data_IF_800933820545
#
_entry.id   IF_800933820545
#
_cell.length_a   1.000
_cell.length_b   1.000
_cell.length_c   1.000
_cell.angle_alpha   90.00
_cell.angle_beta   90.00
_cell.angle_gamma   90.00
#
_symmetry.space_group_name_H-M   'P 1'
#
loop_
_entity.id
_entity.type
_entity.pdbx_description
1 polymer ?
#
# COMPACT_ATOMS: atom_id res chain seq x y z
N UNK A 1 -9.11 1.08 33.13
CA UNK A 1 -8.68 -0.50 32.61
C UNK A 1 -9.23 -1.36 32.80
N UNK A 2 -10.32 -2.04 32.11
CA UNK A 2 -11.15 -2.94 32.48
C UNK A 2 -10.28 -4.42 31.91
N UNK A 3 -10.02 -5.21 33.26
CA UNK A 3 -9.51 -6.34 32.65
C UNK A 3 -10.58 -7.15 31.85
N UNK A 4 -10.02 -7.45 30.84
CA UNK A 4 -10.55 -8.41 29.76
C UNK A 4 -11.10 -9.33 30.35
N UNK A 5 -12.22 -10.11 29.86
CA UNK A 5 -13.05 -10.93 30.43
C UNK A 5 -12.63 -12.64 30.27
N UNK A 6 -11.11 -13.01 29.65
CA UNK A 6 -11.03 -14.02 29.05
C UNK A 6 -9.50 -14.36 29.43
N UNK A 7 -9.11 -15.52 29.66
CA UNK A 7 -7.28 -15.69 29.72
C UNK A 7 -6.39 -15.59 28.64
N UNK A 8 -5.36 -15.06 28.80
CA UNK A 8 -4.08 -14.69 28.03
C UNK A 8 -4.07 -15.97 27.12
N UNK A 9 -4.06 -17.22 27.14
CA UNK A 9 -4.32 -17.93 25.71
C UNK A 9 -5.22 -18.06 25.03
N UNK A 10 -6.73 -17.64 25.63
CA UNK A 10 -8.21 -17.07 24.90
C UNK A 10 -7.64 -15.92 24.06
N UNK A 11 -7.18 -14.98 24.55
CA UNK A 11 -6.60 -13.62 23.49
C UNK A 11 -5.63 -13.83 22.74
N UNK A 12 -4.80 -15.10 22.84
CA UNK A 12 -3.56 -15.32 22.46
C UNK A 12 -4.60 -15.98 20.83
N UNK A 13 -5.20 -16.98 20.84
CA UNK A 13 -6.10 -17.22 19.85
C UNK A 13 -7.23 -16.70 19.07
N UNK A 14 -7.69 -15.83 20.08
CA UNK A 14 -8.52 -14.65 19.04
C UNK A 14 -7.80 -13.87 18.15
N UNK A 15 -6.28 -13.31 18.71
CA UNK A 15 -5.28 -12.37 18.06
C UNK A 15 -5.10 -13.34 16.64
N UNK A 16 -4.20 -14.57 17.18
CA UNK A 16 -4.15 -15.95 15.45
C UNK A 16 -5.16 -15.78 14.57
N UNK A 17 -6.18 -15.82 15.27
CA UNK A 17 -7.35 -16.35 14.28
C UNK A 17 -7.71 -14.87 13.11
N UNK A 18 -7.77 -13.44 14.24
CA UNK A 18 -7.91 -12.42 13.69
C UNK A 18 -6.39 -11.86 12.47
N UNK A 19 -5.27 -12.49 12.88
CA UNK A 19 -4.49 -12.11 11.64
C UNK A 19 -4.98 -12.96 10.39
N UNK A 20 -5.35 -14.32 10.63
CA UNK A 20 -5.40 -14.88 9.75
C UNK A 20 -6.58 -14.62 8.88
N UNK A 21 -8.11 -13.72 9.67
CA UNK A 21 -9.52 -13.50 8.97
C UNK A 21 -8.78 -12.07 7.62
N UNK A 22 -8.38 -11.12 8.67
CA UNK A 22 -7.72 -10.11 8.33
C UNK A 22 -6.89 -9.92 6.76
N UNK A 23 -5.82 -10.77 7.47
CA UNK A 23 -5.24 -11.12 6.04
C UNK A 23 -5.66 -11.85 4.84
N UNK A 24 -6.42 -13.08 4.67
CA UNK A 24 -7.40 -13.44 3.67
C UNK A 24 -8.39 -12.19 3.07
N UNK A 25 -8.70 -11.53 3.63
CA UNK A 25 -9.79 -10.30 3.39
C UNK A 25 -8.54 -9.08 2.97
N UNK A 26 -7.83 -8.82 3.34
CA UNK A 26 -7.42 -7.90 2.72
C UNK A 26 -6.19 -8.23 1.07
N UNK A 27 -5.75 -10.04 1.71
CA UNK A 27 -5.40 -10.08 0.53
C UNK A 27 -6.02 -10.21 -1.22
N UNK A 28 -7.29 -10.13 -0.69
CA UNK A 28 -8.15 -10.19 -1.95
C UNK A 28 -7.44 -8.84 -2.75
N UNK A 29 -7.23 -7.47 -2.27
CA UNK A 29 -7.12 -6.49 -2.24
C UNK A 29 -5.59 -6.13 -2.89
N UNK A 30 -4.80 -7.04 -2.43
CA UNK A 30 -3.40 -6.69 -2.83
C UNK A 30 -3.24 -6.73 -4.23
N UNK A 31 -4.06 -7.68 -5.43
CA UNK A 31 -3.73 -7.48 -6.87
C UNK A 31 -3.59 -5.89 -7.33
N UNK A 32 -4.90 -5.30 -6.52
CA UNK A 32 -5.42 -3.78 -7.20
C UNK A 32 -4.99 -2.89 -6.58
N UNK A 33 -4.38 -3.07 -5.31
CA UNK A 33 -3.07 -2.06 -4.81
C UNK A 33 -1.98 -1.78 -5.71
N UNK A 34 -0.97 -3.18 -6.03
CA UNK A 34 -0.23 -3.09 -6.85
C UNK A 34 -0.73 -2.67 -8.16
N UNK A 35 -1.73 -2.91 -8.97
CA UNK A 35 -2.15 -2.42 -10.59
C UNK A 35 -2.04 -1.15 -10.31
N UNK A 36 -2.57 -0.30 -8.85
CA UNK A 36 -2.89 1.14 -8.75
C UNK A 36 -1.28 1.46 -8.79
N UNK A 37 -0.57 1.22 -8.43
CA UNK A 37 0.53 1.75 -7.97
C UNK A 37 1.86 1.77 -9.31
N UNK A 38 1.40 0.30 -9.93
CA UNK A 38 2.28 0.23 -11.32
C UNK A 38 1.89 1.48 -12.34
N UNK A 39 0.52 1.71 -12.12
CA UNK A 39 -0.25 2.72 -13.46
C UNK A 39 0.04 4.16 -13.05
N UNK A 40 -0.26 3.92 -11.67
CA UNK A 40 0.22 5.66 -11.46
C UNK A 40 1.66 6.32 -11.23
N UNK A 41 2.80 5.44 -11.07
CA UNK A 41 4.23 6.06 -11.64
C UNK A 41 4.55 4.98 -12.56
N UNK A 42 3.75 4.07 -13.15
CA UNK A 42 4.80 3.39 -14.12
C UNK A 42 4.12 3.93 -15.74
N UNK A 43 3.06 4.41 -15.81
CA UNK A 43 2.77 4.78 -16.83
C UNK A 43 3.35 6.25 -17.08
N UNK A 44 3.12 7.50 -16.52
CA UNK A 44 4.49 8.29 -16.57
C UNK A 44 5.55 8.26 -16.68
N UNK A 45 6.63 7.41 -16.00
CA UNK A 45 7.70 6.73 -16.62
C UNK A 45 7.62 6.71 -17.70
N UNK A 46 6.97 5.20 -18.48
CA UNK A 46 6.83 4.59 -19.82
C UNK A 46 6.69 5.73 -21.11
N UNK A 47 5.78 6.85 -20.71
CA UNK A 47 5.69 8.26 -21.57
C UNK A 47 7.38 9.09 -21.20
N UNK A 48 8.24 9.25 -19.99
CA UNK A 48 8.62 9.72 -19.74
C UNK A 48 10.45 9.09 -20.70
N UNK A 49 10.30 7.86 -20.46
CA UNK A 49 11.57 7.02 -21.47
C UNK A 49 10.90 7.23 -23.60
N UNK A 50 9.90 7.38 -23.09
CA UNK A 50 9.69 7.48 -24.98
C UNK A 50 9.68 9.01 -25.45
N UNK A 51 9.72 9.55 -24.75
CA UNK A 51 9.65 11.26 -24.77
C UNK A 51 11.83 11.13 -25.23
N UNK A 52 12.19 11.07 -23.72
CA UNK A 52 13.67 10.66 -24.05
C UNK A 52 14.53 10.21 -25.45
N UNK A 53 13.86 8.86 -25.50
CA UNK A 53 14.27 7.83 -26.87
C UNK A 53 13.77 8.46 -28.30
N UNK A 54 12.65 8.46 -28.37
CA UNK A 54 12.02 8.71 -29.47
C UNK A 54 11.53 10.26 -29.85
N UNK A 55 10.99 11.01 -28.45
CA UNK A 55 11.13 12.51 -28.91
C UNK A 55 12.16 13.46 -28.97
N UNK A 56 13.38 12.97 -28.09
CA UNK A 56 14.80 13.72 -28.25
C UNK A 56 15.75 13.01 -29.73
N UNK A 57 15.40 11.56 -30.06
CA UNK A 57 15.89 11.40 -31.34
C UNK A 57 15.15 12.08 -32.44
N UNK A 58 13.97 12.41 -32.76
CA UNK A 58 13.35 13.47 -33.52
C UNK A 58 13.56 15.08 -33.58
N UNK A 59 13.11 15.70 -32.71
CA UNK A 59 14.59 16.89 -32.02
C UNK A 59 16.15 17.26 -32.44
N UNK A 60 16.46 16.35 -32.37
CA UNK A 60 18.00 15.82 -32.56
C UNK A 60 18.53 16.10 -34.08
N UNK A 61 17.40 16.24 -34.72
CA UNK A 61 17.07 16.02 -36.42
C UNK A 61 17.46 17.69 -37.14
N UNK A 62 16.58 19.10 -36.23
CA UNK A 62 16.37 20.07 -36.51
C UNK A 62 16.66 20.56 -34.97
N UNK A 63 17.17 20.58 -34.15
CA UNK A 63 17.57 21.15 -32.80
C UNK A 63 19.31 21.09 -32.66
N UNK A 64 20.04 21.80 -32.04
CA UNK A 64 21.25 21.41 -31.51
C UNK A 64 21.33 20.68 -30.31
N UNK A 65 21.84 19.85 -30.05
CA UNK A 65 22.02 18.36 -29.14
C UNK A 65 21.92 19.07 -27.46
N UNK A 66 22.63 20.67 -27.33
CA UNK A 66 22.57 20.96 -25.64
C UNK A 66 20.49 21.84 -25.69
N UNK A 67 20.34 21.93 -27.02
CA UNK A 67 18.72 22.78 -26.90
C UNK A 67 17.89 21.27 -26.90
N UNK A 68 17.88 20.20 -27.27
CA UNK A 68 17.33 19.18 -27.37
C UNK A 68 17.33 18.18 -25.95
N UNK A 69 18.44 18.04 -25.31
CA UNK A 69 18.86 17.74 -23.75
C UNK A 69 18.52 18.52 -22.59
N UNK A 70 18.07 19.90 -22.89
CA UNK A 70 17.03 21.30 -22.48
C UNK A 70 15.55 20.36 -22.15
N UNK A 71 15.32 20.63 -23.44
CA UNK A 71 13.75 20.73 -24.12
C UNK A 71 13.28 18.74 -23.35
N UNK A 72 14.28 18.03 -23.55
CA UNK A 72 13.63 16.54 -23.46
C UNK A 72 13.75 16.10 -21.57
N UNK A 73 14.55 17.31 -21.24
CA UNK A 73 14.76 17.19 -19.71
C UNK A 73 13.35 17.98 -19.17
N UNK A 74 13.26 19.51 -19.02
CA UNK A 74 11.44 19.89 -19.06
C UNK A 74 10.54 19.50 -19.39
N UNK A 75 10.60 18.63 -20.28
CA UNK A 75 9.41 17.61 -21.05
C UNK A 75 9.21 16.36 -19.88
N UNK A 76 10.21 15.43 -19.98
CA UNK A 76 10.41 15.14 -18.85
C UNK A 76 9.82 15.11 -17.51
N UNK A 77 10.33 16.19 -16.68
CA UNK A 77 10.17 16.38 -15.41
C UNK A 77 8.26 17.20 -15.59
N UNK A 78 7.74 17.36 -16.81
CA UNK A 78 6.10 17.94 -16.84
C UNK A 78 5.69 16.79 -16.84
N UNK A 79 5.74 15.42 -17.93
CA UNK A 79 5.59 14.47 -17.78
C UNK A 79 5.26 14.04 -16.40
N UNK A 80 6.04 13.59 -15.94
CA UNK A 80 6.53 12.74 -14.63
C UNK A 80 5.82 13.47 -13.53
N UNK A 81 5.38 14.78 -13.34
CA UNK A 81 4.56 15.37 -12.54
C UNK A 81 3.04 15.49 -12.82
N UNK A 82 2.78 15.97 -14.01
CA UNK A 82 1.40 15.99 -14.11
C UNK A 82 0.67 14.63 -14.79
N UNK A 83 1.74 13.55 -15.09
CA UNK A 83 1.26 12.19 -15.28
C UNK A 83 0.98 11.85 -13.96
N UNK A 84 2.12 11.89 -12.82
CA UNK A 84 1.98 10.93 -11.78
C UNK A 84 0.08 12.06 -10.95
N UNK A 85 0.21 13.03 -11.38
CA UNK A 85 -0.54 14.18 -10.01
C UNK A 85 -2.16 13.81 -11.19
N UNK A 86 -1.96 13.24 -12.47
CA UNK A 86 -3.24 12.85 -13.10
C UNK A 86 -3.86 11.25 -13.16
N UNK A 87 -3.36 10.68 -12.95
CA UNK A 87 -2.59 9.08 -12.07
C UNK A 87 -3.33 9.16 -10.74
N UNK A 88 -2.65 9.55 -9.80
CA UNK A 88 -3.30 9.60 -8.65
C UNK A 88 -4.52 10.26 -8.46
N UNK A 89 -5.02 10.98 -8.79
CA UNK A 89 -6.11 11.59 -8.54
C UNK A 89 -7.45 10.66 -9.19
N UNK A 90 -7.14 9.42 -10.49
CA UNK A 90 -8.11 8.46 -10.91
C UNK A 90 -7.57 7.14 -9.77
N UNK A 91 -6.13 6.98 -9.99
CA UNK A 91 -6.25 5.31 -8.76
C UNK A 91 -6.04 5.70 -7.42
N UNK A 92 -5.46 6.60 -7.35
CA UNK A 92 -5.34 6.60 -5.55
C UNK A 92 -4.39 5.66 -5.47
N UNK A 93 -3.21 5.40 -6.27
CA UNK A 93 -1.81 4.20 -6.10
C UNK A 93 -1.38 4.53 -4.76
N UNK A 94 -0.80 6.23 -4.60
CA UNK A 94 -0.24 6.06 -3.23
C UNK A 94 -1.32 5.89 -2.10
N UNK A 95 -2.67 6.65 -1.61
CA UNK A 95 -3.31 6.39 -0.77
C UNK A 95 -3.55 5.00 -0.47
N UNK A 96 -3.68 4.16 -1.32
CA UNK A 96 -4.25 2.70 -1.57
C UNK A 96 -3.06 1.53 -1.00
N UNK A 97 -1.73 2.28 -1.60
CA UNK A 97 -0.89 1.39 -0.57
C UNK A 97 -0.04 2.41 1.07
N UNK A 98 -0.55 3.48 1.17
CA UNK A 98 -0.52 3.83 2.64
C UNK A 98 -1.67 3.24 3.40
N UNK A 99 -2.60 2.96 3.09
CA UNK A 99 -3.65 2.11 4.15
C UNK A 99 -3.20 0.71 4.09
N UNK A 100 -2.66 0.11 3.20
CA UNK A 100 -2.04 -0.94 3.17
C UNK A 100 -1.02 -1.52 4.01
N UNK A 101 0.13 -0.24 4.38
CA UNK A 101 1.25 -0.49 4.43
C UNK A 101 1.04 0.46 6.50
N UNK A 102 -0.27 0.82 7.02
CA UNK A 102 -0.37 0.75 7.99
C UNK A 102 -1.11 -0.62 8.81
N UNK A 103 -1.93 -1.26 7.98
CA UNK A 103 -2.14 -2.41 8.18
C UNK A 103 -1.21 -3.45 8.24
N UNK A 104 -0.37 -3.70 7.37
CA UNK A 104 0.55 -4.70 7.55
C UNK A 104 1.71 -4.07 8.39
N UNK A 105 1.70 -3.03 8.85
CA UNK A 105 2.72 -2.70 10.00
C UNK A 105 1.63 -3.64 11.87
N UNK A 106 0.74 -2.88 11.54
CA UNK A 106 0.19 -3.52 12.77
C UNK A 106 -0.02 -4.68 13.30
N UNK A 107 -0.28 -5.73 12.14
CA UNK A 107 -0.35 -6.80 11.95
C UNK A 107 0.79 -7.42 12.28
N UNK A 108 1.78 -6.86 11.93
CA UNK A 108 3.19 -7.54 12.35
C UNK A 108 3.87 -7.47 13.86
N UNK A 109 3.34 -5.43 14.05
CA UNK A 109 3.71 -5.52 15.83
C UNK A 109 2.46 -6.60 16.48
N UNK A 110 1.47 -6.90 16.12
CA UNK A 110 0.74 -8.18 16.67
C UNK A 110 1.39 -9.83 16.49
N UNK A 111 1.89 -9.40 15.62
CA UNK A 111 2.77 -11.02 15.19
C UNK A 111 4.33 -11.06 16.52
N UNK A 112 4.78 -9.82 16.37
CA UNK A 112 5.72 -10.02 17.16
C UNK A 112 5.63 -9.78 18.75
N UNK A 113 4.66 -9.24 18.99
CA UNK A 113 4.01 -9.49 20.15
C UNK A 113 3.33 -10.70 21.07
N UNK A 114 2.51 -11.80 19.62
CA UNK A 114 2.15 -12.52 20.10
C UNK A 114 3.64 -13.52 20.27
N UNK A 115 4.68 -13.56 19.81
CA UNK A 115 6.08 -14.32 19.87
C UNK A 115 7.13 -14.05 20.84
N UNK A 116 6.51 -12.71 21.43
CA UNK A 116 7.20 -12.79 22.72
C UNK A 116 6.29 -13.13 24.05
N UNK A 117 5.11 -13.40 23.86
CA UNK A 117 4.62 -13.36 25.15
C UNK A 117 4.90 -14.96 25.42
N UNK A 118 5.18 -16.14 24.86
CA UNK A 118 5.88 -16.87 25.44
C UNK A 118 7.11 -16.86 26.29
N UNK A 119 8.27 -15.94 25.84
CA UNK A 119 9.61 -16.13 26.47
C UNK A 119 9.54 -15.37 27.97
N UNK A 120 8.43 -15.52 29.00
CA UNK A 120 8.54 -14.44 29.92
C UNK A 120 8.43 -13.40 30.08
N UNK A 121 8.11 -12.50 28.88
CA UNK A 121 7.41 -11.07 28.45
C UNK A 121 6.44 -10.61 29.49
N UNK A 122 6.50 -9.36 30.28
CA UNK A 122 5.09 -9.22 30.80
C UNK A 122 4.55 -8.60 30.03
N UNK A 123 3.76 -9.38 28.78
CA UNK A 123 2.62 -9.20 28.10
C UNK A 123 1.51 -9.08 28.28
N UNK A 124 1.08 -8.30 28.94
CA UNK A 124 -0.75 -8.96 29.73
C UNK A 124 -1.82 -9.52 28.37
N UNK A 125 -2.72 -9.84 28.91
CA UNK A 125 -4.39 -10.17 27.76
C UNK A 125 -4.43 -8.85 26.80
N UNK A 126 -4.70 -8.12 28.38
CA UNK A 126 -4.93 -6.41 27.40
C UNK A 126 -4.11 -5.96 26.46
N UNK A 127 -2.79 -6.21 26.47
CA UNK A 127 -2.21 -5.42 25.49
C UNK A 127 -2.13 -6.51 23.75
N UNK A 128 -2.76 -7.62 24.13
CA UNK A 128 -2.69 -8.39 23.21
C UNK A 128 -4.14 -8.02 22.68
N UNK A 129 -5.44 -7.41 23.24
CA UNK A 129 -6.69 -7.06 22.80
C UNK A 129 -6.40 -5.87 22.36
N UNK A 130 -5.79 -5.00 23.07
CA UNK A 130 -5.82 -3.49 22.05
C UNK A 130 -4.83 -3.68 21.02
N UNK A 131 -3.96 -4.31 20.43
CA UNK A 131 -2.88 -4.36 19.52
C UNK A 131 -4.20 -5.33 18.57
N UNK A 132 -4.91 -6.37 19.05
CA UNK A 132 -5.79 -6.87 17.70
C UNK A 132 -6.70 -5.86 17.71
N UNK A 133 -6.96 -5.35 18.51
CA UNK A 133 -8.75 -3.97 17.55
C UNK A 133 -7.71 -3.35 17.11
N UNK A 134 -6.11 -2.59 17.04
CA UNK A 134 -5.80 -1.98 16.37
C UNK A 134 -5.49 -2.75 14.69
N UNK A 135 -5.31 -3.85 14.96
CA UNK A 135 -5.52 -4.71 13.18
C UNK A 135 -6.91 -4.41 12.69
N UNK A 136 -7.73 -5.25 13.49
CA UNK A 136 -9.29 -4.93 12.78
C UNK A 136 -9.67 -3.82 12.45
N UNK A 137 -9.57 -2.84 13.16
CA UNK A 137 -9.47 -1.34 12.73
C UNK A 137 -8.81 -0.71 11.20
N UNK A 138 -7.48 -1.06 11.57
CA UNK A 138 -6.60 -1.00 10.60
C UNK A 138 -7.23 -2.07 8.84
N UNK A 139 -7.86 -3.17 9.29
CA UNK A 139 -8.21 -3.93 8.19
C UNK A 139 -9.64 -3.35 7.71
N UNK A 140 -10.46 -2.74 8.40
CA UNK A 140 -11.54 -2.28 8.16
C UNK A 140 -11.22 -1.20 7.62
N UNK A 141 -10.84 -0.01 7.73
CA UNK A 141 -10.49 1.08 7.25
C UNK A 141 -9.84 1.00 5.80
N UNK A 142 -9.24 -0.26 5.78
CA UNK A 142 -8.06 -0.43 4.37
C UNK A 142 -9.12 -0.96 3.42
N UNK A 143 -10.29 -2.14 3.76
CA UNK A 143 -11.49 -2.19 3.15
C UNK A 143 -12.23 -1.83 2.85
N UNK A 144 -12.73 -0.61 3.68
CA UNK A 144 -13.77 0.55 3.29
C UNK A 144 -13.01 1.55 2.21
N UNK A 145 -11.65 1.90 2.44
CA UNK A 145 -11.21 2.98 1.34
C UNK A 145 -10.86 2.36 -0.22
N UNK A 146 -10.30 1.17 -0.25
CA UNK A 146 -10.48 -0.04 -1.36
C UNK A 146 -12.06 -0.12 -2.13
N UNK A 147 -12.73 -0.30 -0.86
CA UNK A 147 -13.93 0.10 -2.17
C UNK A 147 -14.59 0.84 -2.54
N UNK A 148 -14.22 2.63 -1.35
CA UNK A 148 -14.70 3.84 -1.73
C UNK A 148 -13.93 4.11 -3.30
N UNK A 149 -12.93 3.75 -3.16
CA UNK A 149 -11.72 3.69 -4.48
C UNK A 149 -12.51 3.21 -5.75
N UNK A 150 -13.23 2.56 -5.50
CA UNK A 150 -14.00 1.19 -6.52
C UNK A 150 -13.32 -0.50 -6.71
N UNK A 151 -12.28 -0.49 -6.10
CA UNK A 151 -11.72 -2.00 -5.81
C UNK A 151 -12.54 -2.89 -6.03
N UNK A 152 -12.02 -4.25 -6.84
CA UNK A 152 -13.14 -5.12 -6.52
C UNK A 152 -11.89 -6.47 -5.91
N UNK A 153 -12.93 -7.06 -4.88
CA UNK A 153 -11.47 -8.47 -4.59
C UNK A 153 -11.54 -9.47 -5.47
N UNK A 154 -10.43 -9.92 -5.34
CA UNK A 154 -10.21 -10.85 -6.36
C UNK A 154 -10.59 -12.25 -5.68
N UNK A 155 -12.17 -12.69 -6.97
CA UNK A 155 -12.52 -13.98 -6.55
C UNK A 155 -11.37 -15.01 -5.96
N UNK A 156 -11.17 -15.69 -5.12
CA UNK A 156 -10.35 -17.23 -5.26
C UNK A 156 -11.25 -18.22 -6.38
N UNK A 157 -10.17 -18.37 -6.92
CA UNK A 157 -10.52 -19.40 -7.87
C UNK A 157 -9.44 -20.78 -7.58
#
# INVERSE_FOLDING_TARGET
MTNPPYGINEAYEAAERTIATTRDEVRRYIPEVVRRMMMTFGAPLLVAVLVATIGAMLLARVLPSPTVSLIAFVVNVGVMFYGWRYFEQRLHGTSAFVVYTRYSRLRRDLETLLKQAPEGADVSAADIEEQRELVVEAADAFIDVMQDMGAQPTSNR
#
